data_IF_959672564857
#
_entry.id   IF_959672564857
#
_cell.length_a   1.000
_cell.length_b   1.000
_cell.length_c   1.000
_cell.angle_alpha   90.00
_cell.angle_beta   90.00
_cell.angle_gamma   90.00
#
_symmetry.space_group_name_H-M   'P 1'
#
loop_
_entity.id
_entity.type
_entity.pdbx_description
1 polymer ?
#
# COMPACT_ATOMS: atom_id res chain seq x y z
N UNK A 1 -3.27 -16.25 -3.87
CA UNK A 1 -4.54 -16.11 -3.15
C UNK A 1 -4.88 -17.52 -3.05
N UNK A 2 -5.76 -18.48 -4.16
CA UNK A 2 -6.23 -19.52 -4.43
C UNK A 2 -5.82 -20.94 -3.13
N UNK A 3 -4.30 -21.01 -3.51
CA UNK A 3 -3.41 -21.91 -2.80
C UNK A 3 -3.58 -21.60 -1.43
N UNK A 4 -3.79 -20.35 -0.80
CA UNK A 4 -3.55 -19.95 0.16
C UNK A 4 -4.83 -20.30 1.25
N UNK A 5 -6.27 -20.02 0.55
CA UNK A 5 -7.59 -20.50 0.67
C UNK A 5 -7.75 -21.99 0.99
N UNK A 6 -7.19 -22.89 0.14
CA UNK A 6 -6.94 -24.32 0.42
C UNK A 6 -6.14 -24.52 1.61
N UNK A 7 -4.98 -23.57 2.13
CA UNK A 7 -4.09 -23.93 3.16
C UNK A 7 -5.35 -24.04 4.49
N UNK A 8 -5.67 -22.88 4.26
CA UNK A 8 -6.94 -22.17 5.51
C UNK A 8 -7.83 -23.43 5.78
N UNK A 9 -8.36 -24.04 4.88
CA UNK A 9 -9.45 -25.00 4.85
C UNK A 9 -8.95 -26.65 5.64
N UNK A 10 -7.83 -26.92 4.96
CA UNK A 10 -7.01 -28.35 5.17
C UNK A 10 -5.74 -27.89 6.32
N UNK A 11 -5.35 -26.78 6.70
CA UNK A 11 -3.81 -26.85 7.12
C UNK A 11 -4.30 -26.81 8.66
N UNK A 12 -3.08 -27.48 9.32
CA UNK A 12 -3.36 -27.63 10.77
C UNK A 12 -3.28 -26.02 11.53
N UNK A 13 -3.58 -25.81 12.57
CA UNK A 13 -3.73 -24.68 13.40
C UNK A 13 -2.96 -24.05 13.50
N UNK A 14 -1.51 -24.07 13.45
CA UNK A 14 -0.42 -23.38 13.10
C UNK A 14 -0.18 -22.48 11.61
N UNK A 15 -0.55 -23.60 10.74
CA UNK A 15 -0.88 -22.91 9.54
C UNK A 15 -1.77 -22.05 9.49
N UNK A 16 -3.05 -22.21 9.87
CA UNK A 16 -3.83 -21.75 9.80
C UNK A 16 -3.66 -19.92 10.50
N UNK A 17 -2.88 -19.98 11.53
CA UNK A 17 -2.24 -18.30 11.82
C UNK A 17 -1.34 -18.10 11.09
N UNK A 18 -0.85 -18.64 10.25
CA UNK A 18 0.24 -18.08 9.11
C UNK A 18 -0.44 -17.42 8.06
N UNK A 19 -2.01 -17.77 7.54
CA UNK A 19 -1.89 -18.00 6.55
C UNK A 19 -2.50 -15.81 6.41
N UNK A 20 -3.36 -15.88 7.40
CA UNK A 20 -3.70 -13.87 6.91
C UNK A 20 -2.41 -13.28 7.20
N UNK A 21 -1.53 -13.35 7.84
CA UNK A 21 0.10 -12.77 7.55
C UNK A 21 0.53 -12.73 6.18
N UNK A 22 0.84 -13.76 5.29
CA UNK A 22 0.72 -14.21 4.46
C UNK A 22 0.20 -13.84 2.88
N UNK A 23 -1.22 -13.61 4.10
CA UNK A 23 -2.10 -12.54 2.62
C UNK A 23 -1.83 -11.30 2.45
N UNK A 24 -1.55 -11.12 3.90
CA UNK A 24 -1.24 -9.51 4.33
C UNK A 24 -0.10 -8.99 3.26
N UNK A 25 1.01 -9.72 3.05
CA UNK A 25 2.76 -9.78 2.49
C UNK A 25 2.10 -9.66 1.06
N UNK A 26 1.04 -10.50 0.90
CA UNK A 26 0.85 -10.37 -0.91
C UNK A 26 0.07 -9.03 -1.45
N UNK A 27 -0.39 -8.72 -0.36
CA UNK A 27 -1.35 -7.50 -0.80
C UNK A 27 -1.27 -6.25 -0.01
N UNK A 28 0.17 -5.90 0.30
CA UNK A 28 0.42 -4.60 1.28
C UNK A 28 -0.20 -3.42 0.27
N UNK A 29 -0.49 -2.03 0.45
CA UNK A 29 -1.11 -1.42 -0.12
C UNK A 29 -1.55 -1.15 -0.92
N UNK A 30 -2.48 -2.75 -1.42
CA UNK A 30 -2.74 -2.82 -2.60
C UNK A 30 -4.39 -3.36 -2.21
N UNK A 31 -5.37 -2.80 -1.33
CA UNK A 31 -6.78 -3.10 -1.20
C UNK A 31 -7.76 -3.92 -2.26
N UNK A 32 -7.37 -5.07 -2.37
CA UNK A 32 -8.17 -6.22 -3.37
C UNK A 32 -9.44 -6.43 -2.07
N UNK A 33 -10.59 -6.44 -2.82
CA UNK A 33 -11.79 -6.73 -2.41
C UNK A 33 -12.30 -8.49 -1.77
N UNK A 34 -11.44 -9.08 -2.51
CA UNK A 34 -11.27 -10.22 -2.23
C UNK A 34 -10.61 -10.69 -1.18
N UNK A 35 -9.59 -10.07 -1.00
CA UNK A 35 -8.92 -10.12 0.18
C UNK A 35 -9.22 -9.61 1.23
N UNK A 36 -10.04 -8.49 1.63
CA UNK A 36 -11.15 -7.82 2.36
C UNK A 36 -11.90 -8.85 3.14
N UNK A 37 -12.67 -9.40 2.00
CA UNK A 37 -13.92 -10.53 2.40
C UNK A 37 -13.31 -10.88 2.87
N UNK A 38 -12.07 -11.83 2.35
CA UNK A 38 -11.78 -13.02 3.51
C UNK A 38 -11.29 -12.79 4.86
N UNK A 39 -10.63 -11.71 5.14
CA UNK A 39 -9.74 -11.01 6.07
C UNK A 39 -11.28 -10.47 7.10
N UNK A 40 -11.97 -9.95 7.29
CA UNK A 40 -13.14 -9.90 7.71
C UNK A 40 -14.20 -10.97 8.23
N UNK A 41 -13.90 -11.95 7.41
CA UNK A 41 -14.17 -13.38 8.54
C UNK A 41 -13.58 -13.59 9.39
N UNK A 42 -12.05 -13.82 8.82
CA UNK A 42 -11.07 -14.32 10.00
C UNK A 42 -11.02 -13.25 10.85
N UNK A 43 -11.28 -12.34 10.82
CA UNK A 43 -11.45 -11.21 12.49
C UNK A 43 -12.56 -11.58 13.14
N UNK A 44 -13.29 -12.53 12.89
CA UNK A 44 -13.90 -13.01 14.23
C UNK A 44 -14.06 -14.56 14.26
N UNK A 45 -12.70 -15.08 14.10
CA UNK A 45 -12.47 -16.38 14.38
C UNK A 45 -12.38 -16.61 15.58
N UNK A 46 -12.50 -17.83 16.18
CA UNK A 46 -12.70 -18.33 17.48
C UNK A 46 -10.96 -18.52 17.78
N UNK A 47 -10.18 -18.25 17.49
CA UNK A 47 -8.82 -18.24 17.56
C UNK A 47 -8.17 -17.21 17.86
N UNK A 48 -7.92 -16.60 18.73
CA UNK A 48 -7.24 -14.84 19.02
C UNK A 48 -6.11 -14.93 18.86
N UNK A 49 -5.08 -15.85 18.14
CA UNK A 49 -4.15 -15.24 17.44
C UNK A 49 -4.35 -15.23 16.04
N UNK A 50 -5.40 -16.31 15.40
CA UNK A 50 -6.02 -15.89 14.05
C UNK A 50 -6.92 -15.03 13.61
N UNK A 51 -7.66 -14.33 14.74
CA UNK A 51 -8.10 -13.00 14.59
C UNK A 51 -7.51 -12.01 14.64
N UNK A 52 -6.41 -11.80 15.58
CA UNK A 52 -5.11 -10.79 15.90
C UNK A 52 -4.41 -10.55 14.40
N UNK A 53 -4.25 -11.65 13.96
CA UNK A 53 -3.59 -12.02 12.24
C UNK A 53 -4.24 -11.23 11.45
N UNK A 54 -5.52 -11.65 11.35
CA UNK A 54 -6.16 -10.65 10.28
C UNK A 54 -7.02 -9.62 10.45
N UNK A 55 -6.56 -8.46 11.70
CA UNK A 55 -6.98 -7.61 12.21
C UNK A 55 -5.37 -6.72 11.84
N UNK A 56 -4.32 -7.56 11.84
CA UNK A 56 -3.24 -6.92 11.81
C UNK A 56 -3.06 -6.63 9.92
N UNK A 57 -3.31 -7.82 9.48
CA UNK A 57 -2.87 -7.97 7.93
C UNK A 57 -3.79 -7.09 7.18
N UNK A 58 -5.24 -6.79 7.72
CA UNK A 58 -6.28 -5.68 7.24
C UNK A 58 -5.55 -4.49 7.18
N UNK A 59 -5.04 -4.25 8.35
CA UNK A 59 -3.94 -2.91 8.39
C UNK A 59 -3.07 -2.73 7.55
N UNK A 60 -2.49 -3.74 7.37
CA UNK A 60 -1.03 -3.74 5.82
C UNK A 60 -1.73 -3.62 4.58
N UNK A 61 -2.57 -4.33 4.18
CA UNK A 61 -3.51 -4.28 3.05
C UNK A 61 -4.00 -2.67 2.80
N UNK A 62 -4.87 -2.11 3.71
CA UNK A 62 -4.84 -0.47 3.93
C UNK A 62 -4.03 0.21 3.65
N UNK A 63 -2.67 -0.09 3.95
CA UNK A 63 -1.88 0.38 4.80
C UNK A 63 -1.60 1.83 3.95
N UNK A 64 -1.46 3.23 4.58
CA UNK A 64 -1.47 4.36 3.54
C UNK A 64 -2.29 4.36 2.41
N UNK A 65 -3.25 3.77 2.26
CA UNK A 65 -4.45 3.79 1.09
C UNK A 65 -5.66 4.47 1.78
N UNK A 66 -6.06 4.93 2.93
CA UNK A 66 -7.15 5.69 3.39
C UNK A 66 -8.30 4.80 2.69
N UNK A 67 -8.11 3.62 2.74
CA UNK A 67 -9.48 2.84 1.92
C UNK A 67 -10.87 3.24 3.20
N UNK A 68 -11.69 3.90 2.73
CA UNK A 68 -12.99 3.96 4.13
C UNK A 68 -13.93 2.55 3.96
N UNK A 69 -13.80 1.95 2.95
CA UNK A 69 -14.59 0.21 3.44
C UNK A 69 -13.81 -0.71 4.60
N UNK A 70 -11.90 -0.55 4.42
CA UNK A 70 -11.30 -0.96 5.59
C UNK A 70 -11.45 -0.52 6.83
N UNK A 71 -11.27 0.96 6.63
CA UNK A 71 -11.53 2.06 7.73
C UNK A 71 -12.79 1.45 9.00
N UNK A 72 -14.21 1.69 8.06
CA UNK A 72 -15.08 0.82 8.26
C UNK A 72 -15.45 -0.26 9.29
N UNK A 73 -14.71 -1.30 8.49
CA UNK A 73 -14.52 -2.37 9.25
C UNK A 73 -13.74 -2.19 10.43
N UNK A 74 -12.76 -1.81 10.47
CA UNK A 74 -11.80 -1.63 11.76
C UNK A 74 -12.51 -0.64 12.78
N UNK A 75 -13.80 0.20 12.43
CA UNK A 75 -14.33 0.99 13.45
C UNK A 75 -15.19 0.13 14.32
N UNK A 76 -16.29 -0.69 13.50
CA UNK A 76 -17.20 -1.76 13.80
C UNK A 76 -16.12 -3.28 14.80
N UNK A 77 -14.57 -3.23 14.44
CA UNK A 77 -13.97 -4.23 15.46
C UNK A 77 -13.59 -3.83 16.63
N UNK A 78 -13.28 -2.66 16.43
CA UNK A 78 -13.05 -1.50 17.79
C UNK A 78 -14.15 -1.55 18.71
N UNK A 79 -15.85 -1.60 18.20
CA UNK A 79 -16.32 -1.87 19.09
C UNK A 79 -17.05 -3.68 19.48
N UNK A 80 -16.66 -4.18 18.86
CA UNK A 80 -16.74 -5.61 18.84
C UNK A 80 -15.99 -5.81 20.37
N UNK A 81 -14.43 -5.67 20.21
CA UNK A 81 -13.49 -5.70 20.81
C UNK A 81 -13.17 -5.19 22.09
N UNK A 82 -14.56 -4.14 22.38
CA UNK A 82 -13.84 -2.93 23.20
C UNK A 82 -13.44 -3.88 24.54
N UNK A 83 -14.09 -4.90 24.68
CA UNK A 83 -13.32 -5.55 26.59
C UNK A 83 -11.99 -6.15 26.45
N UNK A 84 -11.49 -6.70 25.10
CA UNK A 84 -10.13 -7.54 25.03
C UNK A 84 -9.57 -6.60 24.78
N UNK A 85 -8.37 -5.70 25.45
CA UNK A 85 -7.19 -4.96 25.62
C UNK A 85 -6.31 -5.51 24.27
N UNK A 86 -6.34 -6.67 24.24
CA UNK A 86 -5.05 -7.52 23.37
C UNK A 86 -5.54 -7.11 21.81
N UNK A 87 -6.86 -7.43 21.81
CA UNK A 87 -7.68 -7.42 20.69
C UNK A 87 -7.40 -5.69 19.75
N UNK A 88 -8.20 -5.01 20.89
CA UNK A 88 -8.18 -3.21 20.59
C UNK A 88 -6.47 -2.95 20.61
N UNK A 89 -5.72 -3.30 21.00
CA UNK A 89 -4.46 -3.23 20.75
C UNK A 89 -4.45 -3.14 19.21
N UNK A 90 -4.28 -4.58 18.71
CA UNK A 90 -4.14 -4.38 17.05
C UNK A 90 -5.32 -3.41 16.48
N UNK A 91 -6.55 -3.66 16.86
CA UNK A 91 -7.28 -2.85 15.68
C UNK A 91 -6.74 -1.53 15.93
N UNK A 92 -6.30 -0.77 17.43
CA UNK A 92 -6.04 0.33 16.81
C UNK A 92 -4.63 0.63 16.22
N UNK A 93 -3.37 -0.77 15.79
CA UNK A 93 -2.22 -0.63 15.11
C UNK A 93 -2.77 -0.49 14.12
N UNK A 94 -3.84 -1.25 13.20
CA UNK A 94 -4.41 -1.60 11.74
C UNK A 94 -4.78 -0.43 11.39
N UNK A 95 -5.70 0.56 12.63
CA UNK A 95 -6.27 1.51 12.14
C UNK A 95 -5.18 2.67 11.77
N UNK A 96 -4.32 3.32 12.62
CA UNK A 96 -3.13 3.99 12.59
C UNK A 96 -2.38 3.59 10.81
N UNK A 97 -2.03 2.14 10.60
CA UNK A 97 -1.67 1.80 9.59
C UNK A 97 -2.44 2.03 7.87
N UNK A 98 -3.31 2.45 8.32
CA UNK A 98 -4.33 2.67 6.98
C UNK A 98 -4.44 3.67 6.80
N UNK A 99 -4.10 5.03 8.08
CA UNK A 99 -4.17 6.62 8.12
C UNK A 99 -2.27 7.28 8.00
N UNK A 100 -1.78 5.68 7.63
CA UNK A 100 -0.29 6.00 7.50
C UNK A 100 -0.01 7.68 6.58
N UNK A 101 0.93 8.54 7.53
CA UNK A 101 0.98 9.66 6.89
C UNK A 101 0.18 10.41 6.15
N UNK A 102 -1.44 10.41 6.93
CA UNK A 102 -2.63 10.91 6.22
C UNK A 102 -2.89 10.19 4.72
N UNK A 103 -2.14 8.84 4.73
CA UNK A 103 -2.47 8.47 2.94
C UNK A 103 -1.58 8.82 2.21
N UNK A 104 -0.49 9.62 2.48
CA UNK A 104 0.67 9.90 2.18
C UNK A 104 1.85 8.78 1.64
N UNK A 105 1.54 8.08 2.55
CA UNK A 105 2.84 6.71 2.44
C UNK A 105 2.54 5.70 2.53
N UNK A 106 3.26 4.91 1.63
CA UNK A 106 3.24 3.55 1.34
C UNK A 106 4.07 2.35 2.06
N UNK A 107 3.31 1.23 2.27
CA UNK A 107 4.58 0.09 2.93
C UNK A 107 4.82 -0.96 1.81
N UNK A 108 4.51 -0.90 0.60
CA UNK A 108 4.43 -1.38 -1.08
C UNK A 108 6.45 -1.45 -0.85
N UNK A 109 6.47 -2.56 -0.77
CA UNK A 109 8.28 -2.76 -0.83
C UNK A 109 8.95 -2.56 -2.50
N UNK A 110 7.56 -3.14 -3.06
CA UNK A 110 8.05 -2.33 -4.48
C UNK A 110 8.15 -1.07 -4.96
N UNK A 111 8.85 -0.82 -6.25
CA UNK A 111 9.39 0.88 -6.45
C UNK A 111 9.54 0.64 -7.90
N UNK A 112 9.24 1.65 -8.78
CA UNK A 112 9.54 1.66 -10.46
C UNK A 112 8.56 0.88 -10.90
N UNK A 113 7.46 1.10 -10.87
CA UNK A 113 6.21 0.44 -11.45
C UNK A 113 6.17 -0.99 -11.31
N UNK A 114 6.17 -1.41 -9.89
CA UNK A 114 7.00 -2.20 -9.51
C UNK A 114 7.68 -3.60 -10.06
N UNK A 115 8.28 -2.58 -10.90
CA UNK A 115 9.92 -3.49 -11.39
C UNK A 115 10.90 -4.26 -10.62
N UNK A 116 10.95 -3.19 -9.60
CA UNK A 116 12.22 -3.15 -8.38
C UNK A 116 11.88 -3.59 -7.36
N UNK A 117 12.23 -4.56 -6.64
CA UNK A 117 12.08 -5.20 -4.87
C UNK A 117 12.78 -4.96 -4.17
N UNK A 118 12.97 -3.37 -3.03
CA UNK A 118 13.84 -2.74 -2.07
C UNK A 118 13.58 -3.90 -1.50
N UNK A 119 14.94 -4.84 -1.03
CA UNK A 119 15.02 -5.66 0.09
C UNK A 119 14.96 -5.20 1.46
N UNK A 120 15.66 -3.84 1.25
CA UNK A 120 15.11 -3.47 2.67
C UNK A 120 13.97 -3.17 3.46
N UNK A 121 12.94 -2.41 2.82
CA UNK A 121 11.86 -2.79 2.47
C UNK A 121 11.15 -3.72 2.83
N UNK A 122 11.38 -5.10 1.93
CA UNK A 122 11.06 -6.34 2.27
C UNK A 122 11.28 -6.93 3.51
N UNK A 123 13.04 -6.92 3.92
CA UNK A 123 13.29 -7.53 5.39
C UNK A 123 12.59 -6.68 6.32
N UNK A 124 12.30 -5.83 6.29
CA UNK A 124 11.53 -4.49 7.60
C UNK A 124 10.09 -5.54 7.53
N UNK A 125 9.66 -5.64 6.98
CA UNK A 125 8.19 -6.18 6.60
C UNK A 125 7.93 -7.66 7.45
N UNK A 126 8.59 -8.79 6.39
CA UNK A 126 9.21 -9.85 7.01
C UNK A 126 9.67 -9.86 8.55
N UNK A 127 10.68 -9.23 9.16
CA UNK A 127 10.90 -9.22 10.59
C UNK A 127 9.59 -9.06 11.59
N UNK A 128 8.79 -7.55 10.93
CA UNK A 128 7.49 -7.66 11.88
C UNK A 128 6.14 -8.74 11.38
N UNK A 129 6.09 -9.34 10.96
CA UNK A 129 5.25 -10.22 10.20
C UNK A 129 5.94 -11.50 10.97
N UNK A 130 6.80 -12.06 11.12
CA UNK A 130 7.42 -13.17 11.91
C UNK A 130 7.40 -12.84 13.30
N UNK A 131 7.05 -11.11 13.76
CA UNK A 131 7.46 -10.88 15.35
C UNK A 131 5.59 -11.24 15.35
N UNK A 132 4.68 -10.95 14.28
CA UNK A 132 3.03 -11.46 14.40
C UNK A 132 3.36 -12.74 14.55
N UNK A 133 3.44 -13.76 14.37
CA UNK A 133 3.57 -14.80 14.65
C UNK A 133 3.33 -15.68 15.96
N UNK A 134 4.08 -14.61 17.11
CA UNK A 134 4.30 -14.55 18.56
C UNK A 134 3.23 -13.54 18.89
N UNK A 135 2.18 -13.45 18.66
CA UNK A 135 1.66 -12.04 18.87
C UNK A 135 1.27 -11.67 20.73
N UNK A 136 1.52 -12.36 21.45
CA UNK A 136 0.87 -12.68 22.92
C UNK A 136 2.00 -11.83 23.57
N UNK A 137 3.51 -13.05 23.07
CA UNK A 137 4.61 -12.34 23.81
C UNK A 137 5.27 -11.19 23.42
N UNK A 138 5.96 -10.90 22.16
CA UNK A 138 6.36 -10.28 21.24
C UNK A 138 5.67 -8.88 21.50
N UNK A 139 4.46 -8.78 21.08
CA UNK A 139 3.55 -7.30 19.88
C UNK A 139 2.77 -6.59 21.53
N UNK A 140 2.42 -7.74 22.28
CA UNK A 140 1.29 -7.66 23.66
C UNK A 140 2.19 -7.50 24.82
N UNK A 141 3.25 -8.03 24.96
CA UNK A 141 4.42 -8.27 25.84
C UNK A 141 5.14 -7.44 25.92
N UNK A 142 6.57 -7.23 26.14
CA UNK A 142 7.97 -6.43 26.44
C UNK A 142 8.36 -6.01 25.18
N UNK A 143 7.90 -6.39 24.02
CA UNK A 143 9.03 -5.62 22.85
C UNK A 143 7.76 -5.44 21.62
N UNK A 144 7.15 -4.19 22.31
CA UNK A 144 5.93 -3.41 21.41
C UNK A 144 7.25 -2.60 20.66
N UNK A 145 8.21 -2.56 20.53
CA UNK A 145 8.96 -1.68 19.47
C UNK A 145 9.43 -2.28 18.52
N UNK A 146 9.14 -3.72 18.28
CA UNK A 146 9.47 -3.84 16.88
C UNK A 146 8.49 -3.67 16.08
N UNK A 147 7.50 -3.05 16.24
CA UNK A 147 6.54 -2.34 14.91
C UNK A 147 7.01 -1.31 14.18
N UNK A 148 8.43 -0.34 14.99
CA UNK A 148 9.37 0.65 14.48
C UNK A 148 10.26 0.07 13.20
N UNK A 149 10.25 -1.51 13.20
CA UNK A 149 11.32 -1.58 11.87
C UNK A 149 10.09 -1.32 10.43
N UNK A 150 8.94 -1.58 10.57
CA UNK A 150 8.33 -1.15 9.85
C UNK A 150 8.63 0.47 9.10
N UNK A 151 9.27 0.97 10.08
CA UNK A 151 9.68 2.40 9.33
C UNK A 151 10.44 2.23 7.87
N UNK A 152 11.13 0.91 7.84
CA UNK A 152 12.25 0.40 6.97
C UNK A 152 10.92 0.66 5.29
N UNK A 153 10.09 0.15 5.53
CA UNK A 153 9.39 0.46 4.48
C UNK A 153 8.56 1.25 4.10
N UNK A 154 8.54 2.45 4.79
CA UNK A 154 7.72 3.16 4.71
C UNK A 154 8.16 4.26 3.59
N UNK A 155 7.23 4.65 2.56
CA UNK A 155 8.45 5.66 1.35
C UNK A 155 6.50 6.15 1.14
N UNK A 156 7.50 7.00 0.71
CA UNK A 156 6.02 8.76 -0.09
C UNK A 156 5.35 8.11 -1.30
N UNK A 157 3.93 8.37 -1.46
CA UNK A 157 3.77 7.73 -2.37
C UNK A 157 2.79 8.74 -3.26
N UNK A 158 3.09 10.19 -3.08
CA UNK A 158 2.66 11.31 -3.67
C UNK A 158 3.79 11.67 -5.11
N UNK A 159 3.05 11.73 -6.59
CA UNK A 159 3.96 12.33 -7.13
C UNK A 159 4.17 13.79 -6.96
N UNK A 160 5.61 14.11 -7.06
CA UNK A 160 5.72 15.21 -6.56
C UNK A 160 7.00 15.75 -7.93
N UNK A 161 6.83 16.64 -8.68
CA UNK A 161 7.73 17.47 -10.02
C UNK A 161 8.42 18.87 -9.52
N UNK A 162 9.37 18.59 -9.73
CA UNK A 162 10.35 19.70 -9.51
C UNK A 162 11.54 19.96 -10.83
N UNK A 163 11.54 21.40 -10.51
CA UNK A 163 12.43 21.96 -11.62
C UNK A 163 13.79 21.57 -11.42
N UNK A 164 14.71 21.67 -12.47
CA UNK A 164 15.89 21.87 -12.62
C UNK A 164 16.71 22.66 -11.56
N UNK A 165 16.19 23.50 -10.94
CA UNK A 165 16.49 24.24 -9.65
C UNK A 165 16.50 24.07 -8.48
N UNK A 166 15.74 22.79 -8.41
CA UNK A 166 14.83 21.52 -7.66
C UNK A 166 13.79 22.81 -6.38
N UNK A 167 13.20 23.98 -7.32
CA UNK A 167 12.06 24.15 -6.81
C UNK A 167 10.76 23.18 -7.54
N UNK A 168 9.82 22.96 -6.28
CA UNK A 168 8.69 22.70 -6.29
C UNK A 168 7.46 23.03 -7.73
N UNK A 169 7.26 22.58 -8.48
CA UNK A 169 6.68 22.95 -10.10
C UNK A 169 5.30 22.10 -10.36
N UNK A 170 3.98 22.71 -9.81
CA UNK A 170 2.85 21.94 -10.78
C UNK A 170 2.58 22.64 -12.16
N UNK A 171 2.64 20.73 -12.73
CA UNK A 171 2.43 20.34 -13.92
C UNK A 171 1.06 19.51 -13.61
N UNK A 172 0.77 19.69 -15.19
CA UNK A 172 -0.48 19.10 -15.42
C UNK A 172 -0.22 17.42 -15.62
N UNK A 173 -0.96 16.34 -14.98
CA UNK A 173 -0.53 15.25 -15.19
C UNK A 173 -1.93 14.44 -15.18
N UNK A 174 -2.04 12.99 -16.05
CA UNK A 174 -3.06 12.02 -16.04
C UNK A 174 -2.71 11.28 -15.30
N UNK A 175 -3.98 10.75 -14.66
CA UNK A 175 -3.34 9.30 -13.95
C UNK A 175 -4.53 8.44 -14.59
N UNK A 176 -4.07 7.81 -14.40
CA UNK A 176 -4.93 6.17 -15.50
C UNK A 176 -4.60 4.83 -14.97
N UNK A 177 -5.23 3.43 -15.00
CA UNK A 177 -4.72 2.71 -14.58
C UNK A 177 -3.14 2.02 -15.60
N UNK A 178 -2.46 1.68 -15.03
CA UNK A 178 -1.36 0.95 -15.84
C UNK A 178 -2.08 -0.42 -17.30
N UNK A 179 -1.58 0.06 -18.20
CA UNK A 179 -1.34 -0.60 -19.66
C UNK A 179 -0.56 -0.68 -20.33
N UNK A 180 -0.25 -1.97 -21.35
CA UNK A 180 0.68 -1.90 -21.82
C UNK A 180 1.28 -1.22 -22.67
N UNK A 181 -0.04 -0.75 -23.98
CA UNK A 181 -0.94 0.07 -24.87
C UNK A 181 -1.90 0.29 -25.15
N UNK A 182 -2.33 1.65 -25.05
CA UNK A 182 -3.66 2.00 -25.39
C UNK A 182 -3.23 3.14 -26.38
N UNK A 183 -4.39 3.32 -27.40
CA UNK A 183 -4.81 4.91 -28.13
C UNK A 183 -4.42 4.23 -29.26
N UNK A 184 -4.58 5.05 -30.40
CA UNK A 184 -4.06 4.53 -31.52
C UNK A 184 -2.40 4.72 -32.10
N UNK A 185 -2.54 3.65 -33.32
CA UNK A 185 -0.91 3.38 -33.62
C UNK A 185 -0.77 5.20 -34.08
N UNK A 186 0.74 5.33 -33.65
CA UNK A 186 1.58 6.36 -33.87
C UNK A 186 1.69 7.07 -32.38
N UNK A 187 0.73 7.30 -31.51
CA UNK A 187 1.04 7.46 -30.49
C UNK A 187 0.66 6.35 -29.53
N UNK A 188 0.95 5.30 -28.65
CA UNK A 188 1.33 4.42 -28.03
C UNK A 188 0.60 5.13 -26.74
N UNK A 189 -0.09 4.84 -25.67
CA UNK A 189 -0.10 5.64 -24.41
C UNK A 189 -0.40 4.37 -23.26
N UNK A 190 0.53 4.32 -22.25
CA UNK A 190 0.40 3.50 -20.98
C UNK A 190 -0.62 3.65 -20.05
N UNK A 191 -1.51 4.29 -20.06
CA UNK A 191 -2.47 5.01 -18.96
C UNK A 191 -4.00 4.74 -19.93
N UNK A 192 -5.04 3.69 -19.02
CA UNK A 192 -6.23 4.41 -19.29
C UNK A 192 -7.01 5.52 -18.44
N UNK A 193 -7.04 6.57 -19.22
CA UNK A 193 -7.68 7.74 -18.44
C UNK A 193 -7.14 8.86 -19.38
N UNK A 194 -8.41 9.86 -19.45
CA UNK A 194 -8.21 11.11 -19.58
C UNK A 194 -8.29 12.49 -18.32
N UNK A 195 -8.45 11.94 -17.36
CA UNK A 195 -8.73 12.75 -16.31
C UNK A 195 -7.01 13.44 -15.71
N UNK A 196 -7.37 14.83 -16.15
CA UNK A 196 -5.91 15.83 -15.54
C UNK A 196 -6.28 16.47 -14.73
N UNK A 197 -4.77 16.32 -13.67
CA UNK A 197 -4.91 16.60 -12.51
C UNK A 197 -3.61 17.60 -12.49
N UNK A 198 -3.49 18.51 -11.29
CA UNK A 198 -2.43 19.00 -11.35
C UNK A 198 -1.27 18.69 -9.91
N UNK A 199 -0.21 18.68 -10.61
CA UNK A 199 0.92 18.20 -9.52
C UNK A 199 0.73 18.38 -7.96
N UNK A 200 1.27 18.38 -7.07
CA UNK A 200 1.30 16.91 -6.67
C UNK A 200 0.10 15.70 -6.20
N UNK A 201 0.39 14.95 -7.11
CA UNK A 201 -1.48 13.81 -7.08
C UNK A 201 -0.71 12.70 -5.67
N UNK A 202 -1.67 12.07 -6.02
CA UNK A 202 -1.75 10.70 -5.37
C UNK A 202 -2.12 9.53 -6.12
N UNK A 203 -1.28 8.80 -6.47
CA UNK A 203 -0.97 7.76 -7.20
C UNK A 203 -2.11 6.80 -6.65
N UNK A 204 -2.87 5.81 -7.29
CA UNK A 204 -3.79 4.51 -7.03
C UNK A 204 -2.86 3.84 -7.16
N UNK A 205 -2.91 1.81 -6.34
CA UNK A 205 -2.46 0.76 -6.35
C UNK A 205 -2.61 0.33 -7.85
N UNK A 206 -1.47 0.33 -8.55
CA UNK A 206 -1.51 0.15 -9.94
C UNK A 206 -2.35 1.32 -10.78
N UNK A 207 -1.86 2.16 -10.60
CA UNK A 207 -2.41 3.61 -11.11
C UNK A 207 -1.16 4.32 -11.86
N UNK A 208 -0.56 4.76 -13.01
CA UNK A 208 0.42 5.17 -13.42
C UNK A 208 0.33 6.45 -14.14
N UNK A 209 1.29 7.40 -13.91
CA UNK A 209 1.16 8.97 -14.09
C UNK A 209 1.74 9.16 -15.88
N UNK A 210 1.23 10.05 -16.54
CA UNK A 210 1.69 10.56 -17.74
C UNK A 210 1.70 12.35 -17.80
N UNK A 211 2.74 12.80 -18.27
CA UNK A 211 2.52 14.28 -18.36
C UNK A 211 1.92 14.96 -19.29
N UNK A 212 0.92 15.73 -19.08
CA UNK A 212 -0.51 15.80 -20.43
C UNK A 212 0.47 17.14 -20.91
N UNK A 213 1.37 17.74 -21.00
CA UNK A 213 2.16 18.83 -21.57
C UNK A 213 3.40 18.57 -21.61
N UNK A 214 3.55 18.79 -23.41
CA UNK A 214 5.07 18.73 -23.68
C UNK A 214 5.94 19.52 -23.25
N UNK A 215 5.57 20.63 -22.65
CA UNK A 215 6.84 22.05 -22.05
C UNK A 215 7.26 21.50 -21.60
N UNK A 216 7.22 20.43 -20.69
CA UNK A 216 8.32 19.71 -20.09
C UNK A 216 8.95 18.27 -20.20
N UNK A 217 9.91 17.80 -19.97
CA UNK A 217 10.60 16.48 -20.10
C UNK A 217 10.99 15.82 -18.92
N UNK A 218 10.45 14.79 -18.86
CA UNK A 218 10.89 14.41 -17.31
C UNK A 218 12.36 13.05 -17.82
N UNK A 219 13.04 13.64 -17.06
CA UNK A 219 14.57 13.17 -16.68
C UNK A 219 14.32 11.14 -16.40
N UNK A 220 13.42 11.16 -15.85
CA UNK A 220 12.88 9.76 -15.45
C UNK A 220 11.57 8.87 -16.61
N UNK A 221 11.64 7.85 -17.02
CA UNK A 221 10.28 7.38 -18.13
C UNK A 221 9.28 7.25 -17.20
N UNK A 222 9.85 6.78 -15.71
CA UNK A 222 8.78 6.50 -14.42
C UNK A 222 8.17 7.44 -13.80
N UNK A 223 7.31 8.08 -14.16
CA UNK A 223 6.83 9.31 -13.13
C UNK A 223 5.91 8.65 -11.91
N UNK A 224 6.87 8.39 -10.83
CA UNK A 224 6.90 8.06 -9.75
C UNK A 224 7.71 8.92 -8.34
N UNK A 225 7.26 9.33 -7.07
CA UNK A 225 8.14 9.95 -6.08
C UNK A 225 8.29 11.12 -6.80
N UNK A 226 9.35 11.71 -6.26
CA UNK A 226 10.12 13.11 -7.13
C UNK A 226 10.72 12.41 -8.65
N UNK A 227 10.02 13.47 -9.56
CA UNK A 227 10.49 13.77 -10.40
C UNK A 227 11.01 15.06 -10.79
N UNK A 228 11.91 15.21 -11.51
CA UNK A 228 12.81 16.27 -12.03
C UNK A 228 12.25 16.81 -13.45
N UNK A 229 11.55 17.79 -13.51
CA UNK A 229 11.24 17.76 -15.09
C UNK A 229 12.26 19.13 -15.24
N UNK A 230 12.79 19.03 -16.91
CA UNK A 230 13.64 19.99 -17.78
C UNK A 230 12.27 20.73 -18.69
N UNK A 231 13.00 21.99 -18.79
CA UNK A 231 11.90 22.85 -19.52
C UNK A 231 12.32 22.00 -21.05
N UNK A 232 11.49 21.87 -21.67
CA UNK A 232 11.36 21.20 -23.21
C UNK A 232 12.17 22.54 -24.44
N UNK A 233 13.23 22.32 -25.09
CA UNK A 233 14.05 23.04 -25.72
C UNK A 233 13.62 23.31 -27.16
N UNK A 234 12.54 22.48 -27.83
CA UNK A 234 12.03 22.44 -28.53
C UNK A 234 10.41 22.85 -28.84
N UNK A 235 10.33 22.85 -27.56
CA UNK A 235 8.61 23.74 -27.45
C UNK A 235 8.78 25.63 -28.06
N UNK A 236 7.98 25.44 -29.02
CA UNK A 236 7.45 26.77 -29.31
C UNK A 236 5.89 26.99 -28.68
N UNK A 237 5.60 27.99 -28.06
CA UNK A 237 4.61 29.00 -27.74
C UNK A 237 4.16 29.39 -28.92
N UNK A 238 2.95 28.35 -29.93
CA UNK A 238 2.24 28.82 -30.52
C UNK A 238 0.62 29.84 -29.82
#
# INVERSE_FOLDING_TARGET
VRSLERLLQYGEQNIRRAVPLALGLLCISNPKVNVMDTMSRLSHDADAEVSMAAIISLGLIGAGTNNARIAGMLRNLSSYYYKEAGHLFCVRIAQGLVHLGKGLLTLSPYHSDRFLLSPIALAGLVTVLHACLDMKSIILGKYHYMLYILTLAMQPRMLLTVDEDLKPLSVPVRVGQAVDVVGQAGRPKTITGFQTHSTPVLLAAGERAELATEKYLPLTPVLEGFVILRKNPEYHED
#
